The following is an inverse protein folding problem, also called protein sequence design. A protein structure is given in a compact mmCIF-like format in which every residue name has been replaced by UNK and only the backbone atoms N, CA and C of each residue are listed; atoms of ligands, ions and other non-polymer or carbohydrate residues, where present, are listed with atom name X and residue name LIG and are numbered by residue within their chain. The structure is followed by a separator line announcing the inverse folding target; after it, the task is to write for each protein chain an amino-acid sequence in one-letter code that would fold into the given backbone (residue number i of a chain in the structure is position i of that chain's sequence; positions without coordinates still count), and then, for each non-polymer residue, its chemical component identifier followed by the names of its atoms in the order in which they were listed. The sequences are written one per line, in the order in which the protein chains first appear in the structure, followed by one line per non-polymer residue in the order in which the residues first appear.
data_IF_686555562659
#
_entry.id   IF_686555562659
#
_cell.length_a   1.000
_cell.length_b   1.000
_cell.length_c   1.000
_cell.angle_alpha   90.00
_cell.angle_beta   90.00
_cell.angle_gamma   90.00
#
_symmetry.space_group_name_H-M   'P 1'
#
loop_
_entity.id
_entity.type
_entity.pdbx_description
1 polymer ?
#
# COMPACT_ATOMS: atom_id res chain seq x y z
N UNK A 1 26.32 -13.98 -1.89
CA UNK A 1 25.74 -13.07 -1.00
C UNK A 1 25.92 -11.76 -0.75
N UNK A 2 25.43 -10.63 -1.13
CA UNK A 2 26.16 -9.00 -1.34
C UNK A 2 25.59 -8.64 0.39
N UNK A 3 26.61 -8.33 0.91
CA UNK A 3 26.77 -7.93 2.29
C UNK A 3 25.94 -6.92 2.22
N UNK A 4 25.17 -6.06 1.53
CA UNK A 4 24.97 -4.74 1.79
C UNK A 4 23.29 -4.90 1.54
N UNK A 5 22.79 -5.74 1.52
CA UNK A 5 21.24 -6.28 1.41
C UNK A 5 20.64 -6.19 2.73
N UNK A 6 20.19 -5.21 3.05
CA UNK A 6 19.19 -5.34 4.52
C UNK A 6 17.54 -5.99 4.24
N UNK A 7 17.42 -6.25 5.40
CA UNK A 7 15.88 -7.14 5.54
C UNK A 7 14.65 -6.93 4.50
N UNK A 8 14.82 -5.50 4.60
CA UNK A 8 13.74 -4.57 4.06
C UNK A 8 14.03 -4.38 2.21
N UNK A 9 15.32 -4.72 2.22
CA UNK A 9 15.72 -4.73 0.70
C UNK A 9 14.71 -5.95 0.08
N UNK A 10 14.89 -7.45 0.98
CA UNK A 10 13.72 -8.16 0.47
C UNK A 10 12.38 -8.05 0.03
N UNK A 11 12.09 -7.24 0.73
CA UNK A 11 10.65 -6.90 0.58
C UNK A 11 10.42 -6.39 -0.73
N UNK A 12 11.55 -5.12 -0.42
CA UNK A 12 11.24 -4.43 -1.91
C UNK A 12 11.82 -5.33 -3.57
N UNK A 13 12.81 -5.72 -3.32
CA UNK A 13 12.59 -7.08 -4.12
C UNK A 13 11.86 -7.85 -4.77
N UNK A 14 10.97 -8.65 -3.46
CA UNK A 14 9.36 -8.91 -4.02
C UNK A 14 8.45 -7.57 -4.43
N UNK A 15 8.90 -6.54 -4.52
CA UNK A 15 7.85 -5.99 -4.96
C UNK A 15 7.74 -5.67 -6.30
N UNK A 16 9.34 -5.48 -6.54
CA UNK A 16 9.78 -5.49 -7.83
C UNK A 16 9.25 -6.49 -8.96
N UNK A 17 9.81 -7.50 -8.13
CA UNK A 17 9.45 -8.68 -9.08
C UNK A 17 8.01 -8.55 -9.19
N UNK A 18 7.29 -8.53 -8.56
CA UNK A 18 5.58 -8.19 -8.53
C UNK A 18 5.41 -7.93 -9.84
N UNK A 19 5.34 -6.45 -9.78
CA UNK A 19 5.68 -5.91 -11.10
C UNK A 19 5.83 -6.62 -12.29
N UNK A 20 7.20 -7.39 -12.25
CA UNK A 20 7.67 -7.80 -13.30
C UNK A 20 6.94 -8.87 -13.56
N UNK A 21 6.33 -9.83 -12.75
CA UNK A 21 5.35 -10.38 -13.36
C UNK A 21 4.12 -10.73 -14.30
N UNK A 22 3.43 -9.12 -13.26
CA UNK A 22 2.25 -8.91 -14.31
C UNK A 22 2.75 -8.16 -15.48
N UNK A 23 3.74 -7.26 -15.86
CA UNK A 23 4.34 -6.86 -17.13
C UNK A 23 4.57 -7.92 -17.76
N UNK A 24 5.37 -9.55 -17.31
CA UNK A 24 5.53 -10.64 -18.31
C UNK A 24 4.16 -11.37 -18.29
N UNK A 25 3.14 -11.52 -18.31
CA UNK A 25 2.17 -12.19 -18.48
C UNK A 25 1.23 -11.38 -19.30
N UNK A 26 1.09 -10.01 -19.09
CA UNK A 26 0.45 -9.37 -19.83
C UNK A 26 1.26 -8.35 -21.20
N UNK A 27 2.42 -9.25 -21.71
CA UNK A 27 3.48 -8.25 -22.32
C UNK A 27 3.42 -7.29 -22.48
N UNK A 28 3.35 -6.41 -21.34
CA UNK A 28 3.43 -4.57 -21.55
C UNK A 28 2.23 -4.13 -21.74
N UNK A 29 0.96 -5.02 -21.31
CA UNK A 29 -0.17 -4.24 -21.48
C UNK A 29 -0.58 -3.72 -19.65
N UNK A 30 -0.86 -1.90 -19.50
CA UNK A 30 -0.37 -1.42 -18.48
C UNK A 30 -1.63 -1.84 -17.92
N UNK A 31 -2.41 -2.36 -17.12
CA UNK A 31 -3.24 -2.08 -15.80
C UNK A 31 -3.28 -0.82 -15.24
N UNK A 32 -4.58 -0.50 -14.92
CA UNK A 32 -4.10 0.88 -13.57
C UNK A 32 -2.77 0.97 -12.75
N UNK A 33 -2.49 1.96 -12.16
CA UNK A 33 -1.70 2.41 -11.50
C UNK A 33 -1.72 1.44 -10.18
N UNK A 34 -3.35 1.76 -9.23
CA UNK A 34 -3.38 0.55 -8.55
C UNK A 34 -3.25 -0.49 -8.57
N UNK A 35 -3.61 -1.38 -9.63
CA UNK A 35 -3.72 -2.76 -9.89
C UNK A 35 -2.53 -3.14 -10.10
N UNK A 36 -1.54 -2.24 -10.67
CA UNK A 36 -0.04 -2.54 -10.77
C UNK A 36 0.49 -2.75 -9.39
N UNK A 37 -0.52 -1.97 -8.49
CA UNK A 37 0.59 -2.10 -6.98
C UNK A 37 -0.25 -3.15 -6.49
N UNK A 38 -1.66 -3.54 -6.72
CA UNK A 38 -1.96 -4.81 -5.91
C UNK A 38 -0.69 -6.03 -6.59
N UNK A 39 -0.43 -5.88 -7.62
CA UNK A 39 0.69 -6.96 -7.61
C UNK A 39 1.63 -6.99 -7.45
N UNK A 40 2.36 -5.68 -6.79
CA UNK A 40 3.37 -5.87 -6.19
C UNK A 40 3.38 -6.19 -4.60
N UNK A 41 2.29 -5.89 -4.28
CA UNK A 41 2.50 -5.85 -2.56
C UNK A 41 1.63 -7.32 -2.43
N UNK A 42 0.76 -7.70 -2.89
CA UNK A 42 0.47 -8.95 -2.83
C UNK A 42 1.50 -10.11 -2.78
N UNK A 43 2.72 -9.70 -4.12
CA UNK A 43 3.76 -10.64 -3.85
C UNK A 43 4.59 -10.68 -2.53
N UNK A 44 4.73 -9.23 -2.55
CA UNK A 44 5.47 -8.91 -0.85
C UNK A 44 5.06 -10.13 0.00
N UNK A 45 3.59 -9.99 0.43
CA UNK A 45 2.96 -11.21 1.14
C UNK A 45 3.30 -12.57 1.09
N UNK A 46 2.80 -12.68 -0.09
CA UNK A 46 2.98 -13.99 -0.61
C UNK A 46 4.41 -14.76 -0.53
N UNK A 47 5.48 -14.09 -0.32
CA UNK A 47 6.45 -14.23 -0.71
C UNK A 47 7.12 -14.86 0.53
N UNK A 48 6.54 -14.36 1.73
CA UNK A 48 6.62 -13.90 3.13
C UNK A 48 6.21 -16.00 3.49
N UNK A 49 4.97 -16.39 3.03
CA UNK A 49 4.10 -17.31 2.99
C UNK A 49 4.82 -18.90 2.35
N UNK A 50 5.80 -18.43 1.52
CA UNK A 50 6.45 -19.38 0.71
C UNK A 50 8.00 -19.25 1.21
N UNK A 51 8.69 -18.48 1.98
CA UNK A 51 9.88 -18.34 2.39
C UNK A 51 10.42 -18.80 3.32
N UNK A 52 11.84 -19.41 4.37
CA UNK A 52 12.19 -19.87 5.49
C UNK A 52 12.24 -18.82 6.38
N UNK A 53 12.41 -18.73 7.40
CA UNK A 53 12.94 -17.91 8.47
C UNK A 53 12.37 -15.97 8.24
N UNK A 54 10.92 -16.15 8.33
CA UNK A 54 10.00 -15.06 7.51
C UNK A 54 9.67 -13.66 9.06
N UNK A 55 9.65 -14.61 10.04
CA UNK A 55 9.05 -14.09 11.17
C UNK A 55 9.45 -12.76 11.45
N UNK A 56 10.48 -12.18 11.54
CA UNK A 56 11.24 -10.63 11.39
C UNK A 56 10.69 -9.84 10.07
N UNK A 57 10.26 -10.55 9.03
CA UNK A 57 10.07 -9.84 7.55
C UNK A 57 8.18 -9.62 7.34
N UNK A 58 7.96 -10.77 8.42
CA UNK A 58 6.52 -10.94 8.94
C UNK A 58 6.28 -9.51 9.32
N UNK A 59 6.65 -9.59 10.84
CA UNK A 59 6.23 -8.21 11.14
C UNK A 59 6.60 -6.77 10.81
N UNK A 60 7.71 -7.22 10.18
CA UNK A 60 8.21 -5.58 9.35
C UNK A 60 7.33 -5.29 8.23
N UNK A 61 6.57 -6.27 7.52
CA UNK A 61 5.69 -6.23 6.82
C UNK A 61 4.25 -5.42 7.01
N UNK A 62 3.87 -6.50 7.95
CA UNK A 62 2.76 -6.06 8.88
C UNK A 62 2.68 -4.39 9.57
N UNK A 63 3.81 -4.29 10.04
CA UNK A 63 4.03 -3.03 10.64
C UNK A 63 4.31 -1.69 9.63
N UNK A 64 4.42 -1.86 8.66
CA UNK A 64 5.03 -0.49 6.97
C UNK A 64 3.83 -1.04 6.20
N UNK A 65 2.62 -2.16 6.14
CA UNK A 65 1.46 -2.08 6.15
C UNK A 65 0.82 -0.87 6.47
N UNK A 66 0.68 -1.07 7.94
CA UNK A 66 -0.26 0.13 8.91
C UNK A 66 0.01 1.39 8.86
N UNK A 67 1.72 1.75 8.19
CA UNK A 67 2.01 2.76 8.16
C UNK A 67 1.49 3.18 6.50
N UNK A 68 1.86 2.58 5.87
CA UNK A 68 0.91 2.81 4.66
C UNK A 68 -0.69 3.14 4.57
N UNK A 69 -1.43 2.33 5.38
CA UNK A 69 -2.52 3.06 5.76
C UNK A 69 -2.53 4.37 6.21
N UNK A 70 -2.17 4.46 7.14
CA UNK A 70 -1.87 5.73 7.88
C UNK A 70 -0.94 7.23 7.43
N UNK A 71 0.50 6.99 7.30
CA UNK A 71 0.72 8.05 6.38
C UNK A 71 0.88 8.77 4.92
N UNK A 72 0.12 7.14 4.02
CA UNK A 72 -0.42 7.58 2.51
C UNK A 72 -1.37 8.06 2.34
N UNK A 73 -2.78 7.42 3.30
CA UNK A 73 -3.75 8.64 2.90
C UNK A 73 -3.40 9.72 3.63
N UNK A 74 -3.10 9.92 4.95
CA UNK A 74 -2.43 11.41 5.02
C UNK A 74 -1.81 12.21 3.83
N UNK A 75 -0.62 11.49 3.36
CA UNK A 75 -0.63 12.22 1.76
C UNK A 75 -1.17 12.55 0.91
N UNK A 76 -1.87 11.52 0.76
CA UNK A 76 -3.70 11.51 -0.20
C UNK A 76 -4.34 12.61 0.23
N UNK A 77 -4.67 12.64 1.29
CA UNK A 77 -5.69 13.83 1.82
C UNK A 77 -4.84 15.26 1.70
N UNK A 78 -3.68 15.54 1.84
CA UNK A 78 -2.88 16.51 1.42
C UNK A 78 -3.41 16.89 -0.14
N UNK A 79 -2.49 16.17 -0.72
CA UNK A 79 -2.47 16.46 -2.21
C UNK A 79 -3.95 16.46 -2.40
N UNK A 80 -4.92 15.86 -2.16
CA UNK A 80 -6.48 16.76 -2.70
C UNK A 80 -6.85 17.97 -2.44
N UNK A 81 -6.37 18.18 -0.42
CA UNK A 81 -6.66 19.28 -0.75
C UNK A 81 -5.87 20.49 -1.00
N UNK A 82 -4.77 20.35 -1.60
CA UNK A 82 -3.74 21.13 -1.69
C UNK A 82 -4.25 21.69 -2.90
N UNK A 83 -4.51 20.43 -4.03
CA UNK A 83 -5.12 20.76 -5.23
C UNK A 83 -6.80 21.64 -5.17
N UNK A 84 -7.25 22.00 -4.36
CA UNK A 84 -8.41 22.50 -4.11
C UNK A 84 -8.23 24.14 -3.91
N UNK A 85 -7.17 24.42 -3.16
CA UNK A 85 -6.50 25.99 -2.96
C UNK A 85 -6.34 26.56 -4.09
N UNK A 86 -6.74 27.76 -4.48
CA UNK A 86 -6.89 28.60 -5.35
C UNK A 86 -7.08 30.57 -4.83
N UNK A 87 -6.58 31.20 -5.77
CA UNK A 87 -6.11 32.60 -5.32
C UNK A 87 -5.53 32.56 -4.16
N UNK A 88 -5.69 33.59 -3.36
CA UNK A 88 -5.19 34.01 -2.83
C UNK A 88 -4.93 33.04 -1.23
N UNK A 89 -5.38 32.03 -1.51
CA UNK A 89 -5.51 30.83 -0.43
C UNK A 89 -4.26 29.82 -0.90
N UNK A 90 -3.70 30.04 -2.05
CA UNK A 90 -2.48 28.80 -2.37
C UNK A 90 -1.53 29.93 -1.85
N UNK A 91 -1.16 29.88 -0.79
CA UNK A 91 0.30 30.37 -0.14
C UNK A 91 0.97 29.47 0.43
N UNK A 92 2.54 29.53 0.48
CA UNK A 92 3.48 28.61 1.45
C UNK A 92 2.93 28.79 3.00
N UNK A 93 2.48 29.74 3.00
CA UNK A 93 1.81 29.29 5.09
C UNK A 93 0.86 28.33 4.93
N UNK A 94 -0.25 28.91 4.12
CA UNK A 94 -1.38 28.40 4.17
C UNK A 94 -1.41 26.37 3.82
N UNK A 95 -0.15 26.31 2.76
CA UNK A 95 -0.20 24.60 2.78
C UNK A 95 0.68 24.04 3.74
N UNK A 96 1.45 24.88 4.18
CA UNK A 96 2.79 24.59 5.46
C UNK A 96 1.45 24.27 6.32
N UNK A 97 0.49 24.82 6.86
CA UNK A 97 -0.34 24.75 7.94
C UNK A 97 -1.49 23.72 7.42
N UNK A 98 -1.68 23.52 6.36
CA UNK A 98 -2.25 22.32 5.62
C UNK A 98 -1.97 21.24 6.17
N UNK A 99 -0.64 20.95 5.83
CA UNK A 99 0.21 19.59 5.71
C UNK A 99 0.33 19.38 7.23
N UNK A 100 0.58 20.43 8.65
CA UNK A 100 0.44 19.64 9.65
C UNK A 100 -0.54 19.83 10.45
N UNK A 101 -1.61 20.47 10.03
CA UNK A 101 -3.10 20.01 10.65
C UNK A 101 -3.30 18.60 10.17
N UNK A 102 -3.15 18.37 8.79
CA UNK A 102 -3.26 16.48 8.17
C UNK A 102 -2.56 15.68 9.34
N UNK A 103 -1.48 15.71 9.32
CA UNK A 103 -0.39 14.96 10.59
C UNK A 103 -0.88 15.40 11.94
N UNK A 104 -1.42 16.41 11.85
CA UNK A 104 -2.13 15.78 13.89
C UNK A 104 -3.78 15.17 13.97
N UNK A 105 -4.15 15.08 12.51
CA UNK A 105 -6.04 14.64 12.51
C UNK A 105 -5.44 13.04 12.33
N UNK A 106 -4.49 12.72 11.60
CA UNK A 106 -3.91 11.34 11.06
C UNK A 106 -3.03 10.66 12.68
N UNK A 107 -2.64 11.45 13.51
CA UNK A 107 -1.89 10.90 15.00
C UNK A 107 -0.67 10.91 14.49
N UNK A 108 -0.15 11.55 12.85
CA UNK A 108 1.42 11.79 13.32
C UNK A 108 2.41 12.50 14.11
N UNK A 109 2.32 13.29 14.97
CA UNK A 109 2.71 14.19 15.55
C UNK A 109 4.22 13.16 15.98
N UNK A 110 3.82 12.16 16.45
CA UNK A 110 5.04 11.22 17.28
C UNK A 110 6.00 10.53 16.34
N UNK A 111 5.61 10.48 14.45
CA UNK A 111 6.40 9.89 14.02
C UNK A 111 7.19 11.05 12.96
N UNK A 112 7.83 11.86 13.44
CA UNK A 112 9.05 12.62 13.05
C UNK A 112 8.29 13.57 11.93
N UNK A 113 6.82 14.30 11.77
CA UNK A 113 6.13 14.72 10.55
C UNK A 113 6.67 15.88 10.69
N UNK A 114 7.33 16.39 10.08
CA UNK A 114 7.84 18.20 9.77
C UNK A 114 7.34 18.11 8.46
N UNK A 115 6.72 19.62 9.10
CA UNK A 115 5.94 20.28 8.26
C UNK A 115 6.77 20.53 6.84
N UNK A 116 7.43 20.14 6.32
CA UNK A 116 8.57 20.71 5.30
C UNK A 116 8.63 19.46 4.48
N UNK A 117 8.22 17.84 4.78
CA UNK A 117 8.28 17.00 4.29
C UNK A 117 7.91 16.61 2.91
N UNK A 118 6.89 17.23 2.94
CA UNK A 118 6.15 16.96 1.81
C UNK A 118 7.34 17.34 0.39
N UNK A 119 7.87 18.28 0.55
CA UNK A 119 8.69 19.19 -0.54
C UNK A 119 9.45 17.85 -0.81
N UNK A 120 9.82 16.48 0.14
CA UNK A 120 11.10 15.34 -0.40
C UNK A 120 9.95 14.44 -1.37
N UNK A 121 9.12 14.48 -1.09
CA UNK A 121 7.87 13.52 -1.97
C UNK A 121 7.96 13.49 -3.42
N UNK A 122 9.24 12.99 -4.07
CA UNK A 122 8.79 13.03 -5.43
C UNK A 122 7.60 12.49 -6.14
N UNK A 123 6.47 12.22 -5.59
CA UNK A 123 5.30 11.38 -6.23
C UNK A 123 4.65 12.90 -6.46
N UNK A 124 3.95 13.81 -5.69
CA UNK A 124 3.60 14.90 -5.61
C UNK A 124 3.70 15.79 -6.75
N UNK A 125 5.15 15.77 -7.58
CA UNK A 125 5.31 16.88 -8.50
C UNK A 125 5.49 15.48 -9.75
N UNK A 126 5.53 14.69 -9.45
CA UNK A 126 5.65 13.45 -10.85
C UNK A 126 4.65 12.97 -11.32
N UNK A 127 3.76 12.22 -9.94
CA UNK A 127 2.79 11.10 -10.49
C UNK A 127 1.53 12.08 -9.62
N UNK A 128 0.49 12.70 -9.90
CA UNK A 128 -0.17 13.48 -9.30
C UNK A 128 -1.57 12.44 -8.63
N UNK A 129 -1.82 12.42 -7.51
CA UNK A 129 -2.58 11.84 -6.59
C UNK A 129 -2.39 10.11 -6.96
N UNK A 130 -0.91 9.62 -6.98
CA UNK A 130 -0.40 8.39 -7.07
C UNK A 130 -0.79 7.84 -5.32
N UNK A 131 -0.75 8.62 -4.32
CA UNK A 131 -0.28 8.26 -3.06
C UNK A 131 -1.44 7.55 -2.20
N UNK A 132 -2.87 7.81 -2.94
CA UNK A 132 -3.85 7.11 -2.55
C UNK A 132 -3.67 5.23 -3.13
N UNK A 133 -2.97 5.44 -4.57
CA UNK A 133 -3.17 3.74 -4.62
C UNK A 133 -2.52 3.04 -4.35
N UNK A 134 -1.21 3.44 -3.03
CA UNK A 134 -0.47 2.39 -2.05
C UNK A 134 -1.42 1.67 -1.26
N UNK A 135 -2.23 2.88 -0.28
CA UNK A 135 -3.26 2.57 0.56
C UNK A 135 -4.28 1.27 -0.64
N UNK A 136 -4.97 1.92 -1.24
CA UNK A 136 -6.34 0.94 -2.02
C UNK A 136 -5.14 -0.38 -2.19
N UNK A 137 -4.40 -0.45 -3.09
CA UNK A 137 -3.81 -1.89 -3.33
C UNK A 137 -2.99 -2.63 -2.38
N UNK A 138 -2.85 -2.02 -1.20
CA UNK A 138 -2.27 -2.66 -0.21
C UNK A 138 -3.52 -3.32 0.42
N UNK A 139 -4.90 -2.81 0.67
CA UNK A 139 -5.81 -3.60 1.11
C UNK A 139 -6.30 -4.65 0.29
N UNK A 140 -6.04 -4.83 -0.90
CA UNK A 140 -6.08 -5.77 -2.01
C UNK A 140 -5.46 -6.68 -1.56
N UNK A 141 -4.43 -6.69 -1.29
CA UNK A 141 -2.73 -6.94 -1.36
C UNK A 141 -2.99 -8.10 0.12
N UNK A 142 -3.89 -7.37 0.87
CA UNK A 142 -3.51 -8.00 2.47
C UNK A 142 -4.64 -8.82 2.26
N UNK A 143 -6.33 -8.29 1.46
CA UNK A 143 -6.92 -9.63 1.23
C UNK A 143 -6.95 -11.04 0.53
N UNK A 144 -5.84 -11.13 -0.27
CA UNK A 144 -5.13 -12.23 -0.70
C UNK A 144 -4.26 -12.91 0.30
N UNK A 145 -3.35 -11.91 0.89
CA UNK A 145 -2.41 -12.46 2.00
C UNK A 145 -3.78 -13.28 3.44
N UNK A 146 -5.04 -12.84 3.82
CA UNK A 146 -5.65 -13.39 4.54
C UNK A 146 -5.87 -14.86 4.07
N UNK A 147 -6.65 -14.80 2.82
CA UNK A 147 -6.89 -16.01 1.67
C UNK A 147 -5.97 -16.76 1.92
N UNK A 148 -4.46 -16.75 2.07
CA UNK A 148 -3.28 -17.88 1.80
C UNK A 148 -3.03 -17.99 3.45
N UNK A 149 -3.45 -17.45 4.50
CA UNK A 149 -3.57 -17.55 5.94
C UNK A 149 -4.24 -18.70 6.19
N UNK A 150 -5.89 -18.42 5.93
CA UNK A 150 -7.06 -19.22 5.93
C UNK A 150 -6.71 -20.45 5.03
N UNK A 151 -6.60 -20.01 4.06
CA UNK A 151 -6.33 -21.77 3.30
C UNK A 151 -5.19 -21.90 2.27
N UNK A 152 -3.91 -22.50 2.79
CA UNK A 152 -3.02 -22.23 1.73
C UNK A 152 -3.13 -23.03 0.31
N UNK A 153 -2.40 -21.98 -0.47
CA UNK A 153 -2.65 -21.92 -1.50
C UNK A 153 -3.66 -21.09 -2.58
N UNK A 154 -4.33 -20.71 -1.53
CA UNK A 154 -5.72 -20.06 -1.80
C UNK A 154 -5.53 -18.54 -2.44
N UNK A 155 -4.84 -18.37 -1.27
CA UNK A 155 -4.03 -16.52 -2.01
C UNK A 155 -3.49 -16.64 -3.29
N UNK A 156 -2.19 -17.44 -3.02
CA UNK A 156 -1.71 -18.14 -4.41
C UNK A 156 -2.42 -17.82 -5.71
N UNK A 157 -2.98 -18.79 -5.88
CA UNK A 157 -4.17 -19.61 -6.79
C UNK A 157 -4.95 -18.10 -7.18
N UNK A 158 -5.79 -17.07 -6.58
CA UNK A 158 -6.18 -16.03 -6.44
C UNK A 158 -4.99 -15.04 -7.26
N UNK A 159 -4.10 -14.99 -6.87
CA UNK A 159 -3.03 -14.09 -7.32
C UNK A 159 -1.77 -14.72 -8.85
N UNK A 160 -2.47 -15.68 -9.21
CA UNK A 160 -2.66 -16.45 -10.64
C UNK A 160 -3.50 -16.40 -11.48
N UNK A 161 -4.45 -15.58 -11.09
CA UNK A 161 -5.32 -15.33 -11.68
C UNK A 161 -5.56 -13.87 -11.83
N UNK A 162 -5.07 -12.85 -11.60
CA UNK A 162 -5.00 -11.65 -11.38
C UNK A 162 -4.22 -11.58 -12.20
N UNK A 163 -3.06 -12.29 -12.41
CA UNK A 163 -1.67 -11.56 -13.32
C UNK A 163 -1.90 -11.64 -14.48
N UNK A 164 -3.11 -12.26 -15.10
CA UNK A 164 -3.92 -11.88 -16.64
C UNK A 164 -4.21 -10.80 -16.73
N UNK A 165 -5.18 -10.02 -15.93
CA UNK A 165 -5.62 -8.99 -15.89
C UNK A 165 -5.62 -7.78 -16.42
N UNK A 166 -6.76 -7.24 -16.74
CA UNK A 166 -6.61 -6.46 -17.89
C UNK A 166 -7.22 -4.86 -17.42
N UNK A 167 -7.82 -5.16 -15.94
CA UNK A 167 -8.42 -4.28 -15.64
C UNK A 167 -8.08 -3.11 -15.36
N UNK A 168 -8.93 -1.79 -15.82
CA UNK A 168 -7.84 -0.45 -15.50
C UNK A 168 -8.65 0.55 -14.51
N UNK A 169 -10.00 -0.15 -13.64
CA UNK A 169 -10.51 0.18 -12.23
C UNK A 169 -10.38 -0.55 -11.57
N UNK A 170 -10.10 0.14 -10.61
CA UNK A 170 -9.76 -1.11 -9.16
C UNK A 170 -11.15 -1.67 -8.38
N UNK A 171 -11.63 -0.80 -8.94
CA UNK A 171 -13.45 -1.51 -7.93
C UNK A 171 -14.10 -2.60 -9.16
N UNK A 172 -13.81 -2.58 -10.01
CA UNK A 172 -14.19 -3.91 -11.50
C UNK A 172 -13.28 -4.46 -11.15
N UNK A 173 -11.67 -4.77 -11.25
CA UNK A 173 -11.01 -5.72 -10.63
C UNK A 173 -11.52 -6.04 -9.28
N UNK A 174 -11.50 -5.39 -8.09
CA UNK A 174 -11.79 -6.34 -7.04
C UNK A 174 -13.17 -6.73 -7.21
N UNK A 175 -14.75 -6.45 -7.31
CA UNK A 175 -15.62 -6.92 -7.97
C UNK A 175 -15.16 -8.42 -8.38
N UNK A 176 -14.68 -8.37 -9.96
CA UNK A 176 -13.85 -9.59 -10.34
C UNK A 176 -13.49 -10.54 -9.71
N UNK A 177 -12.30 -9.98 -8.85
CA UNK A 177 -12.05 -11.51 -8.31
C UNK A 177 -12.48 -11.87 -6.92
N UNK A 178 -13.61 -11.19 -6.57
CA UNK A 178 -14.41 -11.58 -4.70
C UNK A 178 -13.83 -10.75 -4.30
N UNK A 179 -12.91 -9.70 -4.26
CA UNK A 179 -12.65 -8.98 -3.11
C UNK A 179 -13.27 -7.75 -2.93
N UNK A 180 -13.19 -7.75 -1.27
CA UNK A 180 -14.03 -6.29 -1.20
C UNK A 180 -13.61 -5.20 -1.45
N UNK A 181 -14.32 -4.20 -1.54
CA UNK A 181 -14.02 -2.65 -2.14
C UNK A 181 -13.03 -1.90 -0.69
N UNK A 182 -11.85 -1.54 -0.73
CA UNK A 182 -11.23 -0.58 -0.11
C UNK A 182 -12.31 0.29 1.05
N UNK A 183 -12.96 0.63 -0.04
CA UNK A 183 -14.17 2.02 0.52
C UNK A 183 -15.55 1.35 0.93
N UNK A 184 -15.74 -0.02 1.13
CA UNK A 184 -16.59 -0.85 1.61
C UNK A 184 -16.79 -0.59 2.95
N UNK A 185 -18.34 0.12 3.08
CA UNK A 185 -18.53 0.14 4.76
C UNK A 185 -18.02 -1.08 6.11
N UNK A 186 -17.12 -0.42 6.77
CA UNK A 186 -16.69 -1.62 7.91
C UNK A 186 -14.68 -2.13 7.39
N UNK A 187 -14.37 -1.76 6.36
CA UNK A 187 -13.33 -2.33 5.73
C UNK A 187 -12.08 -2.11 6.36
N UNK A 188 -12.03 -0.92 6.56
CA UNK A 188 -11.04 -0.19 7.68
C UNK A 188 -11.04 -1.02 9.21
N UNK A 189 -12.21 -0.98 9.70
CA UNK A 189 -12.42 -1.78 10.86
C UNK A 189 -12.09 -3.53 10.64
N UNK A 190 -12.14 -3.96 9.81
CA UNK A 190 -11.58 -5.49 9.21
C UNK A 190 -9.83 -5.45 9.19
N UNK A 191 -9.74 -4.21 8.54
CA UNK A 191 -8.31 -4.81 8.31
C UNK A 191 -7.63 -4.36 9.76
N UNK A 192 -8.34 -3.21 10.56
CA UNK A 192 -7.51 -2.71 11.59
C UNK A 192 -7.33 -4.12 12.73
N UNK A 193 -8.56 -4.92 12.73
CA UNK A 193 -8.90 -6.13 13.30
C UNK A 193 -7.86 -7.34 13.43
N UNK A 194 -7.22 -7.11 12.03
CA UNK A 194 -6.26 -7.76 11.36
C UNK A 194 -4.54 -7.47 12.17
N UNK A 195 -4.30 -6.58 12.76
CA UNK A 195 -3.05 -6.12 12.75
C UNK A 195 -3.39 -6.17 14.27
N UNK A 196 -4.61 -6.21 14.85
CA UNK A 196 -4.72 -6.23 16.48
C UNK A 196 -4.93 -7.66 17.02
N UNK A 197 -5.07 -8.39 15.78
CA UNK A 197 -4.91 -9.98 16.73
C UNK A 197 -3.92 -10.60 15.85
N UNK A 198 -2.88 -10.31 15.05
CA UNK A 198 -1.74 -10.91 14.57
C UNK A 198 -0.42 -10.82 15.88
N UNK A 199 -0.56 -12.24 16.48
CA UNK A 199 0.38 -11.95 17.93
C UNK A 199 2.03 -11.67 17.29
N UNK A 200 2.45 -11.57 16.13
CA UNK A 200 3.83 -10.83 16.38
C UNK A 200 3.51 -9.27 15.83
N UNK A 201 2.50 -8.43 16.05
CA UNK A 201 2.81 -7.45 16.29
C UNK A 201 2.36 -6.69 17.26
N UNK A 202 1.69 -7.96 18.50
CA UNK A 202 1.52 -7.38 19.75
C UNK A 202 2.53 -7.78 20.74
N UNK A 203 3.87 -8.54 20.22
CA UNK A 203 4.74 -8.34 21.00
C UNK A 203 6.20 -7.59 20.97
N UNK A 204 5.84 -6.82 20.25
CA UNK A 204 6.71 -5.56 19.36
C UNK A 204 6.45 -4.77 20.11
#
# INVERSE_FOLDING_TARGET
MCPYLDQSDKLTFAHEFGHFCNDYVCRGSYAGTDIAEVHSQAFEYLSLCYSENTDYLTTYKLADSLCVYVEQAAYALFEQQVYGLTGEALTAENVLALYAQIGSDFGLDSWDWDSRDFVTVTHFYTNPMYMISYVVSNDLAMQIYQQELESTGAGLSLYEQILSSQDSFLLTFAETYGLQSPFAEGRLQDAAELFTTTPELMAA
#
